data_IF_599945771794
#
_entry.id   IF_599945771794
#
_cell.length_a   1.000
_cell.length_b   1.000
_cell.length_c   1.000
_cell.angle_alpha   90.00
_cell.angle_beta   90.00
_cell.angle_gamma   90.00
#
_symmetry.space_group_name_H-M   'P 1'
#
loop_
_entity.id
_entity.type
_entity.pdbx_description
1 polymer ?
#
# COMPACT_ATOMS: atom_id res chain seq x y z
N UNK A 1 11.08 5.13 8.41
CA UNK A 1 9.31 4.32 7.99
C UNK A 1 9.17 2.76 8.40
N UNK A 2 10.07 1.60 7.97
CA UNK A 2 9.91 0.61 8.19
C UNK A 2 10.21 0.17 9.89
N UNK A 3 11.45 0.67 10.16
CA UNK A 3 11.78 0.82 12.09
C UNK A 3 10.97 1.28 12.90
N UNK A 4 10.33 2.24 12.30
CA UNK A 4 9.19 2.98 13.01
C UNK A 4 8.12 2.17 13.48
N UNK A 5 7.66 1.46 12.33
CA UNK A 5 6.36 0.55 12.49
C UNK A 5 7.07 -0.43 13.31
N UNK A 6 7.95 -0.76 13.20
CA UNK A 6 8.54 -1.90 13.93
C UNK A 6 8.70 -1.83 15.30
N UNK A 7 8.86 -0.19 15.14
CA UNK A 7 9.05 -0.05 17.24
C UNK A 7 7.89 -0.45 17.76
N UNK A 8 6.62 0.67 17.05
CA UNK A 8 5.15 0.29 17.63
C UNK A 8 4.76 -0.90 17.44
N UNK A 9 4.87 -1.75 16.60
CA UNK A 9 4.41 -3.41 16.54
C UNK A 9 4.94 -4.00 17.77
N UNK A 10 6.17 -4.07 18.36
CA UNK A 10 6.53 -4.44 19.31
C UNK A 10 5.68 -4.40 20.45
N UNK A 11 5.38 -2.88 20.58
CA UNK A 11 4.54 -2.49 22.04
C UNK A 11 3.66 -3.12 22.07
N UNK A 12 2.42 -3.51 20.43
CA UNK A 12 1.45 -4.57 20.87
C UNK A 12 1.65 -5.86 21.20
N UNK A 13 2.23 -6.28 20.19
CA UNK A 13 3.18 -7.95 20.30
C UNK A 13 4.47 -8.08 19.85
N UNK A 14 5.46 -8.14 21.52
CA UNK A 14 6.20 -8.68 21.33
C UNK A 14 7.34 -9.40 21.04
N UNK A 15 6.37 -10.69 20.78
CA UNK A 15 6.93 -11.98 20.00
C UNK A 15 5.79 -12.07 18.75
N UNK A 16 6.40 -12.73 18.12
CA UNK A 16 5.42 -13.57 16.70
C UNK A 16 4.77 -14.42 17.29
N UNK A 17 3.86 -15.33 16.16
CA UNK A 17 4.21 -15.21 14.84
C UNK A 17 3.44 -14.08 14.49
N UNK A 18 4.09 -13.38 13.49
CA UNK A 18 2.89 -12.22 12.47
C UNK A 18 2.60 -12.51 11.28
N UNK A 19 1.73 -11.43 11.72
CA UNK A 19 0.68 -12.00 10.42
C UNK A 19 0.72 -9.85 9.70
N UNK A 20 1.39 -9.82 8.61
CA UNK A 20 1.59 -8.85 8.02
C UNK A 20 0.52 -8.64 6.54
N UNK A 21 -0.05 -7.32 6.28
CA UNK A 21 -0.58 -7.03 5.58
C UNK A 21 -0.30 -5.46 4.84
N UNK A 22 -0.55 -5.85 3.08
CA UNK A 22 0.19 -4.75 2.56
C UNK A 22 -0.59 -4.36 1.62
N UNK A 23 -1.41 -3.24 1.32
CA UNK A 23 -2.22 -2.71 -0.10
C UNK A 23 -1.35 -1.17 -0.27
N UNK A 24 -1.05 -1.31 -1.71
CA UNK A 24 -0.57 -0.24 -2.74
C UNK A 24 1.08 -0.02 -1.83
N UNK A 25 1.62 1.41 -1.93
CA UNK A 25 2.64 1.47 -1.04
C UNK A 25 2.75 0.60 0.00
N UNK A 26 1.84 -0.02 1.22
CA UNK A 26 1.69 -0.41 2.15
C UNK A 26 2.42 -1.99 1.89
N UNK A 27 2.36 -2.25 0.91
CA UNK A 27 3.50 -3.96 0.24
C UNK A 27 4.77 -4.01 0.48
N UNK A 28 5.15 -2.42 0.25
CA UNK A 28 6.68 -2.23 0.08
C UNK A 28 7.00 -2.24 1.81
N UNK A 29 6.18 -1.58 2.79
CA UNK A 29 6.72 -1.18 4.18
C UNK A 29 6.16 -2.89 5.12
N UNK A 30 4.88 -3.52 4.16
CA UNK A 30 4.91 -4.74 4.93
C UNK A 30 6.28 -5.96 5.12
N UNK A 31 7.03 -5.69 3.15
CA UNK A 31 7.71 -6.75 3.05
C UNK A 31 9.03 -6.22 3.67
N UNK A 32 9.34 -4.44 3.90
CA UNK A 32 10.46 -4.02 4.51
C UNK A 32 10.13 -4.71 6.48
N UNK A 33 9.01 -4.50 6.95
CA UNK A 33 8.97 -4.99 8.35
C UNK A 33 8.98 -6.45 8.25
N UNK A 34 8.60 -6.88 7.33
CA UNK A 34 8.62 -8.81 7.23
C UNK A 34 10.38 -9.17 7.39
N UNK A 35 10.93 -8.35 6.66
CA UNK A 35 12.49 -8.92 6.40
C UNK A 35 12.91 -8.53 7.82
N UNK A 36 12.94 -7.15 8.12
CA UNK A 36 13.43 -6.58 9.83
C UNK A 36 12.96 -7.61 10.59
N UNK A 37 11.58 -8.53 10.97
CA UNK A 37 11.48 -8.75 11.78
C UNK A 37 12.07 -10.36 11.88
N UNK A 38 12.08 -11.29 10.24
CA UNK A 38 13.48 -12.27 10.34
C UNK A 38 14.64 -12.21 10.32
N UNK A 39 15.57 -10.82 9.72
CA UNK A 39 16.67 -10.52 10.55
C UNK A 39 16.88 -10.45 12.23
N UNK A 40 15.66 -10.01 12.94
CA UNK A 40 16.02 -10.49 14.41
C UNK A 40 15.12 -11.75 15.00
N UNK A 41 15.39 -12.64 14.21
CA UNK A 41 14.91 -13.76 14.74
C UNK A 41 13.30 -14.36 14.77
N UNK A 42 12.38 -13.11 14.91
CA UNK A 42 10.88 -13.26 14.55
C UNK A 42 10.53 -14.12 13.45
N UNK A 43 9.53 -14.63 14.04
CA UNK A 43 8.43 -15.93 12.93
C UNK A 43 7.48 -14.80 12.09
N UNK A 44 7.46 -14.72 10.57
CA UNK A 44 6.46 -14.27 10.32
C UNK A 44 5.72 -15.53 10.04
N UNK A 45 4.52 -15.26 9.95
CA UNK A 45 3.59 -16.88 9.77
C UNK A 45 2.83 -15.88 8.28
N UNK A 46 2.48 -15.00 8.13
CA UNK A 46 1.91 -14.59 6.71
C UNK A 46 2.40 -13.56 6.40
N UNK A 47 2.70 -13.07 5.22
CA UNK A 47 2.76 -12.01 4.34
C UNK A 47 1.77 -11.67 3.45
N UNK A 48 0.80 -10.40 2.92
CA UNK A 48 -0.21 -10.43 2.21
C UNK A 48 0.08 -9.37 1.52
N UNK A 49 -0.38 -9.00 0.18
CA UNK A 49 -0.18 -8.10 -1.21
C UNK A 49 -1.56 -7.86 -1.44
N UNK A 50 -2.11 -6.72 -1.65
CA UNK A 50 -2.93 -6.23 -1.86
C UNK A 50 -2.47 -5.37 -3.39
N UNK A 51 -2.25 -5.23 -4.18
CA UNK A 51 -2.09 -4.82 -5.44
C UNK A 51 -1.07 -3.90 -5.36
N UNK A 52 0.13 -3.87 -5.12
CA UNK A 52 1.60 -3.14 -5.28
C UNK A 52 2.59 -3.84 -5.39
N UNK A 53 3.40 -3.49 -6.54
CA UNK A 53 4.66 -4.29 -7.13
C UNK A 53 5.90 -3.12 -7.29
N UNK A 54 6.80 -4.25 -7.14
CA UNK A 54 8.10 -3.64 -6.57
C UNK A 54 9.11 -2.71 -8.17
N UNK A 55 8.57 -1.90 -7.93
CA UNK A 55 8.77 -0.62 -9.34
C UNK A 55 9.80 0.27 -8.95
N UNK A 56 10.57 -0.18 -8.15
CA UNK A 56 11.37 1.59 -7.80
C UNK A 56 12.02 1.97 -8.68
N UNK A 57 12.59 1.29 -9.70
CA UNK A 57 12.83 2.03 -11.05
C UNK A 57 12.22 2.61 -11.41
N UNK A 58 10.73 2.91 -11.39
CA UNK A 58 9.68 3.57 -12.49
C UNK A 58 9.66 5.08 -11.29
N UNK A 59 9.50 4.76 -10.26
CA UNK A 59 9.61 6.08 -8.91
C UNK A 59 10.94 6.93 -8.97
N UNK A 60 12.19 6.59 -9.56
CA UNK A 60 13.31 6.83 -9.67
C UNK A 60 13.29 8.45 -10.94
N UNK A 61 12.25 8.43 -11.61
CA UNK A 61 12.18 9.36 -12.01
C UNK A 61 10.41 10.43 -12.01
N UNK A 62 10.22 10.08 -10.98
CA UNK A 62 8.87 10.50 -10.65
C UNK A 62 9.72 11.66 -9.74
N UNK A 63 9.80 12.59 -10.47
CA UNK A 63 9.72 13.69 -9.31
C UNK A 63 8.53 14.60 -8.98
N UNK A 64 7.63 14.36 -7.96
CA UNK A 64 6.31 15.01 -7.93
C UNK A 64 6.50 16.21 -7.11
N UNK A 65 5.61 17.06 -8.09
CA UNK A 65 5.18 18.35 -7.53
C UNK A 65 4.42 18.27 -6.43
N UNK A 66 3.77 19.56 -5.49
CA UNK A 66 2.98 19.88 -4.95
C UNK A 66 1.95 19.64 -5.49
N UNK A 67 1.85 20.39 -6.49
CA UNK A 67 0.52 20.20 -7.36
C UNK A 67 -0.03 18.69 -8.04
N UNK A 68 1.00 17.88 -8.53
CA UNK A 68 1.28 16.61 -9.10
C UNK A 68 0.57 15.90 -7.84
N UNK A 69 0.70 16.51 -6.49
CA UNK A 69 0.80 15.15 -5.69
C UNK A 69 -1.13 15.82 -5.07
N UNK A 70 -1.38 17.25 -5.13
CA UNK A 70 -3.00 17.23 -4.94
C UNK A 70 -3.23 16.80 -6.08
N UNK A 71 -3.14 17.09 -7.32
CA UNK A 71 -4.16 15.66 -8.14
C UNK A 71 -4.39 14.30 -7.84
N UNK A 72 -3.40 14.09 -7.56
CA UNK A 72 -3.69 12.52 -7.41
C UNK A 72 -4.44 12.33 -5.97
N UNK A 73 -4.46 13.31 -5.28
CA UNK A 73 -5.47 12.98 -3.90
C UNK A 73 -6.67 13.82 -4.08
N UNK A 74 -6.48 14.49 -5.30
CA UNK A 74 -7.96 15.22 -5.83
C UNK A 74 -8.83 13.21 -6.42
N UNK A 75 -7.73 12.75 -7.15
CA UNK A 75 -8.75 11.92 -7.65
C UNK A 75 -8.71 10.50 -7.08
N UNK A 76 -8.21 10.64 -6.14
CA UNK A 76 -7.97 9.19 -5.56
C UNK A 76 -8.99 9.47 -4.27
N UNK A 77 -9.19 10.42 -3.79
CA UNK A 77 -10.29 10.75 -2.53
C UNK A 77 -12.31 11.07 -3.01
N UNK A 78 -12.04 12.15 -4.33
CA UNK A 78 -13.06 12.71 -4.81
C UNK A 78 -13.70 11.95 -6.17
N UNK A 79 -12.32 10.89 -6.91
CA UNK A 79 -12.65 10.02 -8.19
C UNK A 79 -12.58 11.21 -9.01
N UNK A 80 -12.27 12.82 -8.79
CA UNK A 80 -11.66 13.52 -10.40
C UNK A 80 -10.72 14.50 -10.15
N UNK A 81 -9.93 15.11 -10.93
CA UNK A 81 -9.43 16.29 -10.83
C UNK A 81 -9.87 17.45 -11.30
N UNK A 82 -10.05 18.43 -10.57
CA UNK A 82 -10.66 19.68 -11.01
C UNK A 82 -9.97 20.16 -12.32
N UNK A 83 -10.90 20.79 -13.49
CA UNK A 83 -10.65 21.13 -14.07
C UNK A 83 -9.51 22.97 -14.52
N UNK A 84 -9.45 23.46 -13.68
CA UNK A 84 -9.01 24.53 -13.64
C UNK A 84 -8.04 24.68 -12.56
N UNK A 85 -6.59 25.27 -12.92
CA UNK A 85 -5.73 25.38 -12.07
C UNK A 85 -5.54 25.66 -10.66
N UNK A 86 -6.02 26.53 -10.60
CA UNK A 86 -6.65 27.69 -9.53
C UNK A 86 -7.38 26.38 -8.43
N UNK A 87 -8.03 25.49 -9.12
CA UNK A 87 -9.11 25.03 -8.01
C UNK A 87 -7.62 23.75 -7.51
N UNK A 88 -6.66 23.85 -7.45
CA UNK A 88 -5.59 22.84 -7.09
C UNK A 88 -5.13 23.20 -6.30
N UNK A 89 -5.83 23.04 -5.10
CA UNK A 89 -4.87 23.53 -3.86
C UNK A 89 -5.52 22.86 -2.55
N UNK A 90 -5.43 22.81 -1.68
CA UNK A 90 -5.45 22.12 -0.45
C UNK A 90 -6.91 22.25 0.30
N UNK A 91 -7.09 24.27 0.29
CA UNK A 91 -8.58 24.46 0.72
C UNK A 91 -10.13 23.93 -0.04
N UNK A 92 -9.60 23.88 -1.72
CA UNK A 92 -10.69 23.33 -2.61
C UNK A 92 -10.61 21.86 -2.17
N UNK A 93 -9.44 21.26 -2.18
CA UNK A 93 -9.44 19.14 -1.55
C UNK A 93 -10.32 19.46 -0.40
N UNK A 94 -10.28 19.79 0.84
CA UNK A 94 -10.91 19.60 1.82
C UNK A 94 -12.39 19.97 1.94
N UNK A 95 -12.78 21.13 1.36
CA UNK A 95 -14.40 21.51 0.73
C UNK A 95 -15.25 20.38 -0.06
N UNK A 96 -13.57 19.44 -0.83
CA UNK A 96 -13.99 18.38 -1.65
C UNK A 96 -14.96 17.44 -1.08
N UNK A 97 -13.91 17.18 -0.11
CA UNK A 97 -13.92 15.97 1.37
C UNK A 97 -14.93 16.21 1.92
N UNK A 98 -15.17 17.54 2.69
CA UNK A 98 -16.49 17.71 3.61
C UNK A 98 -17.50 17.18 2.53
N UNK A 99 -17.83 18.00 1.29
CA UNK A 99 -18.95 17.68 0.59
C UNK A 99 -19.44 16.24 0.00
N UNK A 100 -18.21 15.18 -0.11
CA UNK A 100 -18.44 14.01 -0.23
C UNK A 100 -18.59 13.14 1.15
N UNK A 101 -18.51 13.89 2.16
CA UNK A 101 -18.60 13.59 3.52
C UNK A 101 -17.14 12.43 4.12
N UNK A 102 -16.27 12.61 3.38
CA UNK A 102 -15.37 11.79 3.43
C UNK A 102 -14.39 12.01 4.32
N UNK A 103 -14.09 10.27 5.30
CA UNK A 103 -13.49 10.89 6.33
C UNK A 103 -12.10 11.52 6.80
N UNK A 104 -11.65 11.98 5.78
CA UNK A 104 -10.34 12.49 5.45
C UNK A 104 -10.71 14.20 5.75
N UNK A 105 -12.04 14.53 5.77
CA UNK A 105 -12.62 15.99 5.86
C UNK A 105 -12.52 16.31 7.53
N UNK A 106 -12.99 15.72 7.97
CA UNK A 106 -12.82 15.59 9.72
C UNK A 106 -10.81 15.88 10.64
N UNK A 107 -10.29 16.10 10.06
CA UNK A 107 -8.73 16.41 10.02
C UNK A 107 -8.45 17.70 9.87
N UNK A 108 -7.79 17.77 10.95
CA UNK A 108 -6.73 19.14 11.29
C UNK A 108 -5.96 19.17 10.22
N UNK A 109 -5.88 20.85 10.18
CA UNK A 109 -4.87 21.69 8.78
C UNK A 109 -3.49 20.86 8.84
N UNK A 110 -2.67 20.78 10.03
CA UNK A 110 -1.38 20.41 10.35
C UNK A 110 -1.22 18.83 10.05
N UNK A 111 -2.47 17.78 10.54
CA UNK A 111 -2.85 16.48 10.25
C UNK A 111 -2.75 16.33 8.37
N UNK A 112 -3.25 17.17 7.83
CA UNK A 112 -4.12 16.89 6.71
C UNK A 112 -2.27 17.60 5.29
N UNK A 113 -2.11 18.20 6.28
CA UNK A 113 -0.37 18.61 5.11
C UNK A 113 0.52 17.97 5.81
N UNK A 114 0.71 16.83 6.70
CA UNK A 114 1.14 15.60 6.50
C UNK A 114 0.93 15.00 5.67
N UNK A 115 0.17 14.16 5.59
CA UNK A 115 -0.71 13.70 4.81
C UNK A 115 -0.10 13.56 3.27
N UNK A 116 -0.53 15.14 2.69
CA UNK A 116 0.00 15.69 1.84
C UNK A 116 1.49 15.53 1.06
N UNK A 117 2.31 16.06 2.41
CA UNK A 117 3.82 15.52 2.28
C UNK A 117 3.80 14.49 2.19
N UNK A 118 3.47 13.13 2.93
CA UNK A 118 3.92 11.99 2.48
C UNK A 118 3.27 11.81 1.03
N UNK A 119 2.16 11.97 0.25
CA UNK A 119 2.19 11.91 -0.84
C UNK A 119 3.20 12.27 -2.07
N UNK A 120 3.48 13.31 -1.58
CA UNK A 120 4.86 14.10 -2.56
C UNK A 120 6.09 13.16 -2.00
N UNK A 121 6.64 12.99 -0.72
CA UNK A 121 7.80 12.31 -0.18
C UNK A 121 8.21 11.04 -0.74
N UNK A 122 6.89 9.72 -0.49
CA UNK A 122 6.67 8.50 -0.46
C UNK A 122 7.37 7.92 -2.15
N UNK A 123 7.21 8.62 -3.22
CA UNK A 123 7.68 8.15 -4.22
C UNK A 123 9.40 8.44 -4.34
N UNK A 124 9.82 9.25 -3.73
CA UNK A 124 11.11 9.55 -3.75
C UNK A 124 11.59 8.86 -2.74
N UNK A 125 11.02 8.51 -1.56
CA UNK A 125 11.84 7.56 -0.49
C UNK A 125 11.86 5.96 -1.06
N UNK A 126 10.43 5.38 -2.29
CA UNK A 126 10.37 4.49 -2.65
C UNK A 126 11.94 4.09 -3.79
N UNK A 127 12.28 5.28 -4.36
CA UNK A 127 13.28 4.92 -5.39
C UNK A 127 14.63 4.90 -4.90
N UNK A 128 15.03 5.29 -3.74
CA UNK A 128 15.92 5.31 -2.63
C UNK A 128 15.93 4.00 -1.98
N UNK A 129 14.83 3.00 -2.06
CA UNK A 129 14.65 1.52 -1.34
C UNK A 129 15.42 0.86 -1.97
N UNK A 130 16.20 0.06 -1.35
CA UNK A 130 16.61 -1.37 -1.63
C UNK A 130 16.17 -2.79 -0.69
N UNK A 131 15.34 -3.00 -1.61
CA UNK A 131 14.57 -4.16 -0.52
C UNK A 131 15.48 -4.91 -0.24
N UNK A 132 15.09 -5.59 1.11
CA UNK A 132 15.83 -7.04 1.21
C UNK A 132 15.50 -8.17 0.39
N UNK A 133 15.52 -9.67 0.94
CA UNK A 133 14.86 -10.65 0.60
C UNK A 133 13.74 -11.52 1.76
N UNK A 134 12.71 -11.53 1.56
CA UNK A 134 11.90 -12.49 2.23
C UNK A 134 11.48 -13.50 1.86
N UNK A 135 11.95 -14.62 2.90
CA UNK A 135 12.24 -16.26 2.77
C UNK A 135 10.91 -16.88 2.85
N UNK A 136 9.84 -16.38 3.18
CA UNK A 136 8.51 -17.21 3.01
C UNK A 136 7.62 -17.26 1.80
N UNK A 137 6.43 -17.74 1.80
CA UNK A 137 5.58 -17.20 0.81
C UNK A 137 4.86 -16.10 1.22
N UNK A 138 4.74 -15.32 0.29
CA UNK A 138 3.21 -14.62 0.01
C UNK A 138 1.92 -14.39 -0.94
N UNK A 139 0.83 -14.07 -0.09
CA UNK A 139 -0.01 -14.38 -0.82
C UNK A 139 -0.32 -12.87 -1.66
N UNK A 140 -0.68 -12.55 -2.93
CA UNK A 140 -1.06 -11.23 -3.56
C UNK A 140 -2.68 -11.78 -4.18
N UNK A 141 -3.04 -10.71 -3.96
CA UNK A 141 -4.26 -10.11 -4.75
C UNK A 141 -3.80 -9.03 -5.73
N UNK A 142 -4.71 -9.41 -6.92
CA UNK A 142 -4.01 -8.15 -8.05
C UNK A 142 -5.55 -8.26 -8.30
N UNK A 143 -5.44 -6.29 -8.96
CA UNK A 143 -7.09 -5.71 -9.11
C UNK A 143 -6.95 -5.87 -10.95
N UNK A 144 -7.57 -6.42 -11.13
CA UNK A 144 -8.28 -7.22 -12.66
C UNK A 144 -8.77 -5.91 -13.63
N UNK A 145 -9.33 -4.93 -13.11
CA UNK A 145 -9.98 -3.91 -13.76
C UNK A 145 -8.94 -2.70 -13.71
N UNK A 146 -7.98 -2.24 -14.66
CA UNK A 146 -7.00 -1.54 -14.84
C UNK A 146 -7.56 0.16 -15.58
N UNK A 147 -7.19 0.76 -15.61
CA UNK A 147 -7.01 2.04 -16.33
C UNK A 147 -6.00 1.58 -17.25
N UNK A 148 -5.95 2.31 -18.55
CA UNK A 148 -5.01 2.13 -19.56
C UNK A 148 -3.60 2.56 -18.88
N UNK A 149 -2.99 3.68 -18.27
CA UNK A 149 -2.19 4.10 -18.15
C UNK A 149 -1.93 3.54 -16.70
N UNK A 150 -2.17 2.73 -16.14
CA UNK A 150 -1.59 1.75 -14.83
C UNK A 150 -0.90 0.71 -15.16
N UNK A 151 -0.59 0.48 -15.96
CA UNK A 151 0.55 -0.81 -16.29
C UNK A 151 -0.51 -2.28 -16.02
N UNK A 152 0.25 -3.29 -16.61
CA UNK A 152 -1.02 -4.68 -16.14
C UNK A 152 0.76 -5.44 -15.70
N UNK A 153 0.89 -5.30 -15.08
CA UNK A 153 2.21 -5.55 -13.95
C UNK A 153 2.25 -7.24 -13.53
N UNK A 154 3.07 -8.23 -13.69
CA UNK A 154 2.86 -9.58 -12.84
C UNK A 154 3.68 -9.44 -11.42
N UNK A 155 3.04 -9.79 -10.67
CA UNK A 155 3.31 -9.83 -9.45
C UNK A 155 4.01 -10.93 -9.26
N UNK A 156 5.20 -11.62 -10.25
CA UNK A 156 5.75 -12.43 -10.04
C UNK A 156 7.04 -11.57 -10.12
N UNK A 157 7.23 -10.22 -10.62
CA UNK A 157 8.36 -9.12 -10.14
C UNK A 157 9.04 -9.05 -9.03
N UNK A 158 8.02 -9.28 -8.23
CA UNK A 158 8.59 -9.73 -6.58
C UNK A 158 9.40 -11.00 -6.43
N UNK A 159 9.46 -11.69 -7.00
CA UNK A 159 10.61 -13.11 -7.35
C UNK A 159 12.10 -12.25 -6.82
N UNK A 160 12.73 -11.30 -7.39
CA UNK A 160 13.94 -10.83 -6.93
C UNK A 160 13.88 -10.66 -5.42
N UNK A 161 12.67 -10.39 -4.27
CA UNK A 161 13.00 -10.14 -3.51
C UNK A 161 11.96 -11.41 -2.02
N UNK A 162 11.28 -12.38 -2.84
CA UNK A 162 10.81 -13.20 -2.13
C UNK A 162 11.39 -14.50 -2.46
N UNK A 163 11.97 -15.32 -1.68
CA UNK A 163 12.46 -16.47 -2.12
C UNK A 163 11.39 -17.89 -2.07
N UNK A 164 10.82 -17.66 -1.52
CA UNK A 164 8.90 -18.29 -1.25
C UNK A 164 8.56 -18.25 -2.36
N UNK A 165 7.19 -18.86 -2.51
CA UNK A 165 6.33 -18.96 -4.07
C UNK A 165 5.49 -17.21 -3.17
N UNK A 166 4.71 -17.02 -5.09
CA UNK A 166 4.00 -15.56 -4.69
C UNK A 166 2.69 -16.12 -5.23
N UNK A 167 1.97 -16.53 -4.32
CA UNK A 167 0.61 -17.15 -4.71
C UNK A 167 -0.38 -15.87 -4.94
N UNK A 168 -0.94 -16.06 -6.44
CA UNK A 168 -1.69 -14.78 -7.01
C UNK A 168 -2.75 -15.51 -6.95
N UNK A 169 -3.89 -14.31 -6.48
CA UNK A 169 -5.82 -14.34 -7.00
C UNK A 169 -5.98 -12.64 -7.61
N UNK A 170 -6.76 -13.10 -8.69
CA UNK A 170 -7.18 -11.92 -9.22
C UNK A 170 -8.41 -11.17 -8.86
N UNK A 171 -8.28 -10.16 -8.61
CA UNK A 171 -10.03 -10.15 -7.95
C UNK A 171 -10.40 -8.66 -9.08
N UNK A 172 -11.63 -9.06 -9.53
CA UNK A 172 -12.69 -8.20 -10.36
C UNK A 172 -12.93 -6.85 -9.21
N UNK A 173 -11.81 -5.90 -9.25
CA UNK A 173 -12.03 -4.40 -8.90
C UNK A 173 -11.12 -3.86 -9.62
N UNK A 174 -10.79 -2.42 -9.68
CA UNK A 174 -9.77 -1.60 -9.30
C UNK A 174 -8.92 -2.13 -7.89
N UNK A 175 -7.65 -0.92 -8.15
CA UNK A 175 -7.00 -0.52 -7.37
C UNK A 175 -7.55 -0.16 -6.27
N UNK A 176 -8.23 1.44 -6.39
CA UNK A 176 -9.11 1.75 -5.48
C UNK A 176 -10.12 1.22 -4.52
N UNK A 177 -11.08 0.09 -5.59
CA UNK A 177 -12.32 -0.38 -5.11
C UNK A 177 -11.40 -1.63 -3.84
N UNK A 178 -10.17 -1.96 -4.28
CA UNK A 178 -9.95 -3.26 -3.42
C UNK A 178 -10.60 -3.34 -1.90
N UNK A 179 -10.04 -2.26 -1.50
CA UNK A 179 -10.45 -2.20 -0.03
C UNK A 179 -11.91 -2.10 0.11
N UNK A 180 -12.78 -1.96 -0.83
CA UNK A 180 -14.14 -2.25 -0.60
C UNK A 180 -14.97 -3.15 -0.30
N UNK A 181 -16.26 -2.92 -0.10
CA UNK A 181 -17.37 -3.86 0.50
C UNK A 181 -17.12 -5.62 -0.59
N UNK A 182 -17.51 -5.23 -1.53
CA UNK A 182 -17.41 -6.09 -2.59
C UNK A 182 -16.50 -6.61 -2.53
N UNK A 183 -15.00 -6.32 -2.93
CA UNK A 183 -14.06 -6.80 -3.24
C UNK A 183 -13.56 -7.82 -1.56
N UNK A 184 -13.81 -6.98 -0.96
CA UNK A 184 -13.29 -8.11 0.54
C UNK A 184 -14.54 -8.86 0.92
N UNK A 185 -15.49 -9.30 0.05
CA UNK A 185 -16.48 -10.71 0.55
C UNK A 185 -15.40 -11.49 -0.41
N UNK A 186 -14.90 -11.42 -1.36
CA UNK A 186 -13.86 -12.66 -1.88
C UNK A 186 -12.58 -12.84 -1.14
N UNK A 187 -11.64 -11.46 -1.08
CA UNK A 187 -10.46 -11.42 -0.44
C UNK A 187 -10.61 -12.28 1.25
N UNK A 188 -11.32 -11.43 1.67
CA UNK A 188 -11.48 -12.22 3.20
C UNK A 188 -11.72 -13.66 3.65
N UNK A 189 -12.22 -14.45 2.68
CA UNK A 189 -12.47 -15.79 3.17
C UNK A 189 -11.19 -16.66 2.86
N UNK A 190 -10.06 -15.98 1.79
CA UNK A 190 -8.76 -16.36 1.41
C UNK A 190 -7.88 -16.01 2.12
N UNK A 191 -7.51 -14.93 2.74
CA UNK A 191 -6.83 -14.31 3.63
C UNK A 191 -6.87 -15.37 4.96
N UNK A 192 -8.14 -15.30 5.48
CA UNK A 192 -8.58 -16.44 6.79
C UNK A 192 -7.70 -17.32 6.51
N UNK A 193 -7.92 -18.47 5.24
CA UNK A 193 -7.56 -19.67 5.16
C UNK A 193 -5.90 -19.56 4.80
N UNK A 194 -5.69 -18.55 4.27
CA UNK A 194 -4.17 -18.28 4.28
C UNK A 194 -3.58 -17.89 5.76
N UNK A 195 -4.44 -17.86 6.66
CA UNK A 195 -3.46 -17.38 8.33
C UNK A 195 -3.95 -18.66 8.43
N UNK A 196 -5.13 -19.30 8.35
CA UNK A 196 -5.20 -20.87 9.34
C UNK A 196 -4.23 -21.94 8.93
N UNK A 197 -4.08 -22.01 7.82
CA UNK A 197 -2.49 -22.69 7.12
C UNK A 197 -1.86 -22.11 8.10
N UNK A 198 -1.01 -21.16 8.39
CA UNK A 198 0.62 -21.04 8.70
C UNK A 198 0.29 -20.71 9.97
N UNK A 199 -0.46 -21.01 10.60
CA UNK A 199 -0.74 -21.39 12.34
C UNK A 199 -0.18 -22.96 12.74
N UNK A 200 -0.27 -23.63 11.74
CA UNK A 200 -0.27 -25.29 11.74
C UNK A 200 1.34 -25.98 11.76
N UNK A 201 1.75 -25.49 10.96
CA UNK A 201 3.24 -25.54 10.67
C UNK A 201 4.34 -25.15 11.38
#
# INVERSE_FOLDING_TARGET
>A
MARDYLTEIYKVQSQGPYSLLGWSLGCHLAHEVATLLQKDNQVVSSLIFMDGYPLWSLYKTMERSDKDSLCAMFEATTGSVPQHEAEINVIELQKSLVAAGHPLAGLEQDTFEHILAEFRDAPSLLSQFSPGRYEGDVLFFKASQRYVAGGDYDPQLWGEYVNGSIITHDINCSHDSMLGADALKTVGPIIKKWIDHSEIE
#
